data_IF_744857520817
#
_entry.id   IF_744857520817
#
_cell.length_a   1.000
_cell.length_b   1.000
_cell.length_c   1.000
_cell.angle_alpha   90.00
_cell.angle_beta   90.00
_cell.angle_gamma   90.00
#
_symmetry.space_group_name_H-M   'P 1'
#
loop_
_entity.id
_entity.type
_entity.pdbx_description
1 polymer ?
#
# COMPACT_ATOMS: atom_id res chain seq x y z
N UNK A 1 -9.93 1.47 -18.89
CA UNK A 1 -9.43 3.20 -19.23
C UNK A 1 -8.08 2.79 -18.04
N UNK A 2 -6.95 3.67 -19.04
CA UNK A 2 -5.47 3.08 -18.32
C UNK A 2 -5.04 3.93 -16.74
N UNK A 3 -5.51 4.88 -16.80
CA UNK A 3 -5.14 5.99 -15.76
C UNK A 3 -5.91 7.03 -14.98
N UNK A 4 -6.46 7.02 -13.63
CA UNK A 4 -6.64 8.13 -12.90
C UNK A 4 -6.13 8.93 -11.92
N UNK A 5 -6.05 10.17 -12.24
CA UNK A 5 -5.89 10.57 -10.88
C UNK A 5 -6.82 11.49 -10.32
N UNK A 6 -6.75 11.79 -8.76
CA UNK A 6 -7.70 12.39 -7.76
C UNK A 6 -7.20 12.89 -6.96
N UNK A 7 -7.58 13.90 -6.32
CA UNK A 7 -7.18 14.71 -5.29
C UNK A 7 -7.48 14.70 -3.84
N UNK A 8 -6.72 14.17 -3.01
CA UNK A 8 -6.97 13.74 -1.50
C UNK A 8 -8.11 14.39 -0.77
N UNK A 9 -8.43 15.67 -0.89
CA UNK A 9 -9.62 16.39 -0.68
C UNK A 9 -10.85 15.75 -1.24
N UNK A 10 -11.22 15.04 -2.01
CA UNK A 10 -11.84 14.55 -2.67
C UNK A 10 -12.56 13.57 -1.78
N UNK A 11 -11.41 12.67 -0.98
CA UNK A 11 -11.44 11.63 -0.33
C UNK A 11 -12.14 12.09 1.03
N UNK A 12 -11.75 13.29 1.78
CA UNK A 12 -12.58 14.06 2.62
C UNK A 12 -13.85 14.24 2.81
N UNK A 13 -14.55 14.57 1.26
CA UNK A 13 -15.59 14.86 1.00
C UNK A 13 -16.75 13.94 1.16
N UNK A 14 -16.28 12.20 1.46
CA UNK A 14 -17.23 11.71 0.80
C UNK A 14 -17.68 11.40 -0.89
N UNK A 15 -16.73 12.37 -1.75
CA UNK A 15 -16.95 12.27 -3.27
C UNK A 15 -16.62 11.22 -3.90
N UNK A 16 -15.96 10.68 -3.31
CA UNK A 16 -15.53 9.15 -4.60
C UNK A 16 -16.46 8.75 -5.25
N UNK A 17 -16.95 8.89 -6.04
CA UNK A 17 -17.22 7.99 -7.01
C UNK A 17 -16.79 6.88 -7.78
N UNK A 18 -16.82 5.58 -6.42
CA UNK A 18 -16.14 4.32 -6.26
C UNK A 18 -16.41 3.29 -7.52
N UNK A 19 -17.34 3.84 -7.92
CA UNK A 19 -17.90 3.09 -9.94
C UNK A 19 -17.27 3.95 -10.32
N UNK A 20 -17.07 4.74 -10.73
CA UNK A 20 -16.39 5.60 -11.81
C UNK A 20 -14.88 5.04 -11.76
N UNK A 21 -14.14 5.07 -10.54
CA UNK A 21 -12.74 5.38 -10.56
C UNK A 21 -12.15 3.96 -10.74
N UNK A 22 -13.19 2.33 -10.27
CA UNK A 22 -12.68 1.22 -10.17
C UNK A 22 -12.54 0.69 -11.74
N UNK A 23 -12.72 1.64 -12.66
CA UNK A 23 -12.91 1.34 -14.26
C UNK A 23 -11.70 1.68 -14.66
N UNK A 24 -10.31 1.53 -14.18
CA UNK A 24 -8.94 2.72 -14.04
C UNK A 24 -8.32 1.24 -13.71
N UNK A 25 -7.06 1.18 -14.36
CA UNK A 25 -6.36 -0.07 -13.65
C UNK A 25 -5.29 1.05 -12.63
N UNK A 26 -4.90 2.23 -13.14
CA UNK A 26 -3.99 2.86 -12.25
C UNK A 26 -4.76 4.13 -11.71
N UNK A 27 -4.71 4.36 -10.53
CA UNK A 27 -5.29 5.18 -9.54
C UNK A 27 -4.03 5.85 -9.02
N UNK A 28 -3.89 6.79 -9.09
CA UNK A 28 -2.74 8.05 -8.34
C UNK A 28 -4.01 9.24 -7.41
N UNK A 29 -3.49 9.31 -6.08
CA UNK A 29 -3.82 9.71 -5.24
C UNK A 29 -2.75 11.05 -5.12
N UNK A 30 -3.12 12.41 -5.05
CA UNK A 30 -2.40 13.57 -4.74
C UNK A 30 -2.90 14.23 -3.65
N UNK A 31 -1.89 15.11 -3.56
CA UNK A 31 -2.59 16.12 -2.73
C UNK A 31 -2.23 16.08 -0.49
N UNK A 32 -3.03 16.56 0.40
CA UNK A 32 -2.51 16.41 1.48
C UNK A 32 -3.91 16.03 2.19
N UNK A 33 -3.89 14.92 2.93
CA UNK A 33 -5.23 14.53 3.80
C UNK A 33 -4.63 13.38 4.39
N UNK A 34 -5.03 12.70 5.67
CA UNK A 34 -5.36 11.63 6.01
C UNK A 34 -6.33 10.84 5.34
N UNK A 35 -5.00 9.50 5.01
CA UNK A 35 -5.97 8.53 4.45
C UNK A 35 -6.84 7.55 5.58
N UNK A 36 -8.08 7.17 5.91
CA UNK A 36 -8.69 6.30 6.63
C UNK A 36 -9.00 4.60 5.96
N UNK A 37 -8.89 3.91 6.60
CA UNK A 37 -8.84 2.35 6.59
C UNK A 37 -9.77 2.04 5.24
N UNK A 38 -11.01 2.95 5.62
CA UNK A 38 -12.63 2.41 5.20
C UNK A 38 -12.24 3.08 3.50
N UNK A 39 -11.58 3.95 3.27
CA UNK A 39 -11.19 4.50 1.68
C UNK A 39 -10.46 3.76 1.27
N UNK A 40 -8.97 3.41 2.05
CA UNK A 40 -7.86 2.35 1.39
C UNK A 40 -8.43 0.77 1.04
N UNK A 41 -9.29 0.49 1.97
CA UNK A 41 -10.03 -0.99 1.51
C UNK A 41 -11.00 -0.97 0.56
N UNK A 42 -11.46 -0.13 -0.39
CA UNK A 42 -12.34 0.15 -1.01
C UNK A 42 -12.05 0.64 -2.78
N UNK A 43 -10.82 0.67 -2.64
CA UNK A 43 -9.80 0.80 -3.67
C UNK A 43 -9.87 -0.54 -4.47
N UNK A 44 -10.49 -0.74 -5.84
CA UNK A 44 -10.12 -1.84 -6.31
C UNK A 44 -9.91 -1.54 -7.71
N UNK A 45 -8.71 -0.95 -7.54
CA UNK A 45 -7.82 -0.19 -8.66
C UNK A 45 -6.64 -1.76 -8.70
N UNK A 46 -6.27 -1.82 -9.54
CA UNK A 46 -4.83 -2.56 -9.91
C UNK A 46 -3.45 -2.60 -8.74
N UNK A 47 -3.50 -0.89 -9.89
CA UNK A 47 -2.35 -0.31 -9.27
C UNK A 47 -2.84 1.03 -8.53
N UNK A 48 -2.28 1.40 -7.61
CA UNK A 48 -2.68 2.68 -6.76
C UNK A 48 -1.34 3.28 -6.22
N UNK A 49 -1.29 4.74 -6.81
CA UNK A 49 0.07 5.24 -5.93
C UNK A 49 -0.46 6.14 -5.31
N UNK A 50 -0.28 6.32 -3.56
CA UNK A 50 -0.15 7.49 -2.78
C UNK A 50 0.75 8.08 -2.45
N UNK A 51 0.39 9.66 -3.49
CA UNK A 51 1.65 11.00 -3.62
C UNK A 51 0.86 11.78 -2.30
N UNK A 52 1.06 11.17 -1.53
CA UNK A 52 0.16 11.94 0.24
C UNK A 52 1.21 11.11 1.23
N UNK A 53 1.56 12.70 2.21
CA UNK A 53 3.03 12.39 3.54
C UNK A 53 1.87 11.20 4.19
N UNK A 54 2.54 10.06 4.11
CA UNK A 54 1.89 8.94 4.77
C UNK A 54 2.75 8.29 5.99
N UNK A 55 3.65 8.69 6.31
CA UNK A 55 5.00 8.16 7.02
C UNK A 55 3.91 7.97 8.49
N UNK A 56 3.01 8.65 8.99
CA UNK A 56 2.30 8.39 10.32
C UNK A 56 1.27 7.37 10.23
N UNK A 57 0.67 6.90 8.72
CA UNK A 57 0.11 5.36 8.79
C UNK A 57 1.02 4.58 8.96
N UNK A 58 2.09 4.85 7.85
CA UNK A 58 3.01 3.90 7.91
C UNK A 58 3.65 3.42 8.96
N UNK A 59 3.19 3.93 10.03
CA UNK A 59 3.90 3.74 11.10
C UNK A 59 2.67 3.24 12.15
N UNK A 60 1.35 3.70 11.76
CA UNK A 60 -0.11 3.14 12.93
C UNK A 60 -0.54 1.63 12.60
N UNK A 61 -0.42 1.11 13.60
CA UNK A 61 -1.60 0.04 13.09
C UNK A 61 -1.98 -0.69 12.10
N UNK A 62 -3.06 0.52 11.66
CA UNK A 62 -4.03 0.49 10.66
C UNK A 62 -3.30 -0.13 9.23
N UNK A 63 -1.73 0.41 9.24
CA UNK A 63 -1.23 -0.10 8.09
C UNK A 63 -1.31 -1.61 8.16
N UNK A 64 -0.80 -2.49 9.52
CA UNK A 64 -0.73 -4.09 9.53
C UNK A 64 -2.63 -4.31 9.28
N UNK A 65 -3.44 -3.64 9.56
CA UNK A 65 -4.87 -3.96 9.39
C UNK A 65 -5.10 -4.17 7.90
N UNK A 66 -4.51 -3.09 7.24
CA UNK A 66 -4.85 -2.82 5.60
C UNK A 66 -3.80 -4.45 5.03
N UNK A 67 -2.72 -4.66 5.25
CA UNK A 67 -2.28 -5.96 4.84
C UNK A 67 -3.03 -7.02 5.28
N UNK A 68 -3.59 -7.37 6.63
CA UNK A 68 -4.20 -8.13 6.77
C UNK A 68 -5.56 -8.47 5.95
N UNK A 69 -5.97 -7.49 5.80
CA UNK A 69 -7.01 -7.15 4.64
C UNK A 69 -7.08 -7.60 3.06
N UNK A 70 -5.65 -7.35 2.54
CA UNK A 70 -5.49 -7.85 1.30
C UNK A 70 -4.69 -9.41 0.91
N UNK A 71 -4.34 -9.96 2.73
CA UNK A 71 -4.00 -11.34 1.93
C UNK A 71 -5.28 -11.89 2.36
N UNK A 72 -6.58 -11.72 3.29
CA UNK A 72 -7.73 -12.05 3.27
C UNK A 72 -8.54 -11.87 2.17
N UNK A 73 -8.56 -10.88 1.45
CA UNK A 73 -9.21 -10.81 -0.50
C UNK A 73 -8.52 -11.38 -1.08
N UNK A 74 -7.40 -11.93 -1.04
CA UNK A 74 -6.73 -12.21 -2.02
C UNK A 74 -6.57 -11.58 -3.33
N UNK A 75 -5.84 -10.58 -2.99
CA UNK A 75 -5.86 -9.64 -4.23
C UNK A 75 -5.19 -10.43 -5.68
N UNK A 76 -5.39 -9.96 -6.53
CA UNK A 76 -4.95 -11.22 -8.03
C UNK A 76 -3.37 -10.28 -8.24
N UNK A 77 -2.69 -11.13 -8.95
CA UNK A 77 -0.90 -11.08 -9.22
C UNK A 77 -1.08 -9.80 -9.84
N UNK A 78 -0.46 -9.12 -9.36
CA UNK A 78 0.32 -7.78 -10.00
C UNK A 78 -0.95 -6.55 -9.66
N UNK A 79 -1.40 -6.71 -8.16
CA UNK A 79 -2.13 -5.95 -7.53
C UNK A 79 -0.44 -4.68 -7.07
N UNK A 80 -0.90 -3.75 -6.59
CA UNK A 80 0.39 -2.81 -6.34
C UNK A 80 -0.14 -1.85 -5.65
N UNK A 81 -0.52 -1.45 -4.44
CA UNK A 81 -0.41 -0.35 -3.98
C UNK A 81 1.60 0.42 -2.88
N UNK A 82 1.43 1.42 -3.77
CA UNK A 82 2.90 2.11 -3.31
C UNK A 82 2.52 3.57 -2.45
N UNK A 83 3.13 3.50 -1.36
CA UNK A 83 3.49 4.99 -0.70
C UNK A 83 4.17 5.86 -0.40
N UNK A 84 4.72 6.76 -0.33
CA UNK A 84 5.11 7.77 -0.16
C UNK A 84 6.00 7.70 1.33
N UNK A 85 7.24 7.52 1.35
CA UNK A 85 7.60 7.84 2.44
C UNK A 85 8.50 8.14 2.88
N UNK A 86 9.24 9.06 3.83
CA UNK A 86 10.33 10.52 4.24
C UNK A 86 11.21 9.82 5.14
N UNK A 87 11.21 8.40 5.35
CA UNK A 87 12.25 7.83 6.59
C UNK A 87 13.24 7.90 5.49
N UNK A 88 14.57 7.38 6.45
CA UNK A 88 15.95 6.69 5.99
C UNK A 88 15.77 5.37 5.90
N UNK A 89 16.51 4.87 6.12
CA UNK A 89 16.93 3.33 5.63
C UNK A 89 16.30 2.66 7.37
N UNK A 90 16.94 2.91 8.25
CA UNK A 90 16.81 2.48 9.39
C UNK A 90 15.27 2.41 9.91
N UNK A 91 14.74 3.69 9.51
CA UNK A 91 13.11 3.69 9.48
C UNK A 91 12.06 2.82 8.87
N UNK A 92 12.53 2.76 7.43
CA UNK A 92 11.97 1.64 6.21
C UNK A 92 12.25 0.08 7.01
N UNK A 93 13.43 0.03 7.39
CA UNK A 93 14.04 -1.40 7.88
C UNK A 93 12.77 -1.55 9.57
N UNK A 94 12.36 -0.64 10.16
CA UNK A 94 11.39 -0.87 11.26
C UNK A 94 10.37 -1.09 10.92
N UNK A 95 9.56 -0.38 9.76
CA UNK A 95 8.38 -0.58 9.41
C UNK A 95 8.30 -2.24 8.81
N UNK A 96 9.67 -2.73 8.41
CA UNK A 96 9.20 -3.70 7.73
C UNK A 96 9.55 -5.06 8.57
N UNK A 97 10.15 -4.65 10.38
CA UNK A 97 9.80 -5.44 11.06
C UNK A 97 9.40 -5.91 11.37
N UNK A 98 8.02 -4.78 11.93
CA UNK A 98 6.80 -4.64 12.53
C UNK A 98 6.05 -4.93 11.45
N UNK A 99 6.09 -5.18 10.16
CA UNK A 99 5.28 -5.82 9.51
C UNK A 99 5.59 -8.10 9.84
N UNK A 100 6.74 -8.15 9.45
CA UNK A 100 7.03 -9.63 9.85
C UNK A 100 6.40 -9.74 11.31
N UNK A 101 6.51 -9.10 12.27
CA UNK A 101 6.50 -9.63 13.59
C UNK A 101 4.50 -9.50 14.05
N UNK A 102 4.26 -8.55 13.31
CA UNK A 102 2.76 -8.79 13.57
C UNK A 102 1.69 -10.09 12.77
N UNK A 103 2.51 -10.43 11.32
CA UNK A 103 1.71 -11.50 10.66
C UNK A 103 2.43 -12.15 10.44
N UNK A 104 1.59 -13.37 11.11
CA UNK A 104 2.02 -14.86 11.02
C UNK A 104 2.16 -15.70 9.78
N UNK A 105 3.14 -15.97 9.89
CA UNK A 105 4.07 -16.71 8.46
C UNK A 105 4.79 -15.85 7.70
N UNK A 106 4.80 -14.44 8.21
CA UNK A 106 5.91 -13.33 7.01
C UNK A 106 7.48 -13.87 7.27
N UNK A 107 7.78 -13.51 6.29
CA UNK A 107 9.42 -13.99 6.32
C UNK A 107 10.14 -13.05 5.06
N UNK A 108 11.12 -12.43 6.47
CA UNK A 108 11.93 -11.42 6.11
C UNK A 108 12.65 -11.51 4.92
N UNK A 109 12.79 -10.90 4.21
CA UNK A 109 14.23 -10.57 2.90
C UNK A 109 14.73 -9.97 2.44
N UNK A 110 15.56 -10.14 1.62
CA UNK A 110 16.39 -8.68 1.81
C UNK A 110 15.45 -7.32 1.21
N UNK A 111 15.26 -6.02 1.97
CA UNK A 111 14.32 -4.88 2.11
C UNK A 111 13.43 -5.14 1.34
N UNK A 112 12.48 -6.52 2.20
CA UNK A 112 10.83 -6.71 1.35
C UNK A 112 11.26 -7.88 2.97
N UNK A 113 9.47 -7.90 2.73
CA UNK A 113 8.88 -9.26 3.70
C UNK A 113 7.70 -9.76 3.04
N UNK A 114 8.18 -11.32 2.46
CA UNK A 114 7.31 -11.65 2.00
C UNK A 114 6.04 -12.15 3.02
N UNK A 115 4.70 -12.62 2.79
CA UNK A 115 4.00 -12.75 3.04
C UNK A 115 3.07 -14.12 2.39
N UNK A 116 2.71 -14.85 3.04
CA UNK A 116 2.14 -16.29 1.65
C UNK A 116 0.55 -15.81 1.79
N UNK A 117 0.32 -16.04 0.68
CA UNK A 117 -1.55 -15.42 0.59
C UNK A 117 -1.74 -17.21 0.24
N UNK A 118 -3.57 -17.47 -0.40
CA UNK A 118 -4.11 -18.32 -0.83
C UNK A 118 -3.50 -18.30 -2.38
N UNK A 119 -3.63 -19.59 -2.49
CA UNK A 119 -3.23 -19.98 -4.03
C UNK A 119 -2.08 -19.68 -4.84
N UNK A 120 -0.71 -20.01 -4.04
CA UNK A 120 0.76 -20.09 -4.24
C UNK A 120 0.80 -18.46 -4.92
N UNK A 121 0.54 -17.55 -3.76
CA UNK A 121 0.88 -16.33 -4.11
C UNK A 121 1.09 -15.82 -2.92
N UNK A 122 2.30 -14.43 -3.12
CA UNK A 122 3.09 -13.97 -2.16
C UNK A 122 3.02 -12.35 -1.91
N UNK A 123 2.30 -11.71 -0.62
CA UNK A 123 2.02 -10.54 -0.39
C UNK A 123 3.61 -9.86 -0.11
N UNK A 124 4.19 -9.25 -0.75
CA UNK A 124 5.69 -8.58 -0.98
C UNK A 124 5.39 -7.69 -0.50
N UNK A 125 5.68 -7.20 0.96
CA UNK A 125 6.29 -5.77 1.33
C UNK A 125 7.30 -5.13 1.32
N UNK A 126 7.93 -4.24 0.56
CA UNK A 126 9.03 -4.04 0.42
C UNK A 126 9.31 -2.30 0.07
N UNK A 127 10.96 -1.58 0.22
CA UNK A 127 11.11 -0.44 0.06
C UNK A 127 11.82 -0.07 -1.03
N UNK A 128 11.78 1.26 -1.53
CA UNK A 128 12.78 1.19 -2.75
C UNK A 128 13.32 3.09 -2.36
N UNK A 129 14.30 3.33 -2.56
CA UNK A 129 15.43 4.49 -1.96
C UNK A 129 14.64 5.07 -3.70
N UNK A 130 14.56 6.39 -3.57
CA UNK A 130 14.09 7.19 -4.75
C UNK A 130 15.46 8.18 -4.74
N UNK A 131 15.16 9.06 -3.57
CA UNK A 131 15.93 10.02 -3.71
C UNK A 131 16.86 10.14 -2.25
N UNK A 132 17.08 10.90 -1.46
CA UNK A 132 17.92 10.84 -0.19
C UNK A 132 17.39 11.20 0.86
N UNK A 133 16.01 11.47 0.88
CA UNK A 133 14.92 12.18 1.53
C UNK A 133 13.59 11.14 1.32
N UNK A 134 13.72 10.67 0.22
CA UNK A 134 12.72 9.81 -0.60
C UNK A 134 12.49 8.09 -0.76
N UNK A 135 11.90 7.68 -0.10
CA UNK A 135 11.76 6.59 -0.63
C UNK A 135 9.93 5.96 -0.51
N UNK A 136 10.15 4.84 -1.27
CA UNK A 136 8.63 4.04 -1.33
C UNK A 136 8.21 2.98 -0.57
N UNK A 137 7.49 2.58 0.26
CA UNK A 137 6.98 1.63 0.50
C UNK A 137 5.87 0.69 -0.85
N UNK A 138 6.02 -0.44 -0.90
CA UNK A 138 5.40 -1.38 -1.83
C UNK A 138 4.61 -2.43 -1.60
N UNK A 139 3.22 -2.40 -1.69
CA UNK A 139 2.65 -3.58 -1.26
C UNK A 139 2.39 -4.31 -2.61
N UNK A 140 2.85 -5.44 -3.49
CA UNK A 140 2.62 -6.20 -4.68
C UNK A 140 2.40 -7.39 -4.32
N UNK A 141 1.60 -8.46 -4.89
CA UNK A 141 1.10 -9.52 -5.07
C UNK A 141 2.00 -10.40 -6.14
N UNK A 142 3.08 -11.21 -5.89
CA UNK A 142 3.50 -12.00 -7.04
C UNK A 142 3.30 -13.60 -6.80
N UNK A 143 3.81 -14.37 -8.19
CA UNK A 143 3.67 -15.45 -7.98
C UNK A 143 4.70 -16.44 -6.72
N UNK A 144 4.32 -17.13 -5.56
CA UNK A 144 5.34 -17.84 -5.08
C UNK A 144 6.52 -18.35 -5.47
#
# INVERSE_FOLDING_TARGET
>A
MEKVTIYASTLDRHEIDYDFIKNFKVLVIEGVTELTIPIIQNLQNQIVHFQLYLNDFLQNPDFIVLIKNWVAKSKPIGSCFTFLCFEDESGLITILNRVRDQIEGAVAGDKCVNIPMSNSTVLKVSYEECTEIKSLIKMTVVPL
#
